data_IF_650560823747
#
_entry.id   IF_650560823747
#
_cell.length_a   1.000
_cell.length_b   1.000
_cell.length_c   1.000
_cell.angle_alpha   90.00
_cell.angle_beta   90.00
_cell.angle_gamma   90.00
#
_symmetry.space_group_name_H-M   'P 1'
#
loop_
_entity.id
_entity.type
_entity.pdbx_description
1 polymer ?
#
# COMPACT_ATOMS: atom_id res chain seq x y z
N UNK A 1 27.84 -2.13 -7.40
CA UNK A 1 26.69 -2.89 -7.44
C UNK A 1 25.98 -1.99 -7.59
N UNK A 2 24.96 -2.38 -8.60
CA UNK A 2 23.63 -1.51 -9.01
C UNK A 2 23.13 -1.55 -7.45
N UNK A 3 22.51 0.06 -7.95
CA UNK A 3 21.77 0.36 -6.40
C UNK A 3 19.94 0.76 -7.15
N UNK A 4 19.42 -0.11 -5.62
CA UNK A 4 17.53 -0.08 -6.44
C UNK A 4 17.00 0.67 -5.34
N UNK A 5 16.00 1.43 -5.33
CA UNK A 5 15.24 2.32 -4.74
C UNK A 5 14.05 1.90 -4.58
N UNK A 6 13.14 1.92 -3.19
CA UNK A 6 12.05 2.33 -3.25
C UNK A 6 11.11 3.35 -2.07
N UNK A 7 9.66 3.52 -2.51
CA UNK A 7 9.04 4.03 -1.44
C UNK A 7 8.20 3.27 -1.21
N UNK A 8 7.98 3.01 0.47
CA UNK A 8 6.87 2.58 1.00
C UNK A 8 6.25 3.84 1.78
N UNK A 9 4.87 3.02 1.29
CA UNK A 9 3.58 4.24 2.35
C UNK A 9 3.25 3.44 3.78
N UNK A 10 2.89 3.53 4.39
CA UNK A 10 2.50 3.17 5.68
C UNK A 10 4.05 2.32 6.58
N UNK A 11 4.50 2.48 6.88
CA UNK A 11 5.90 1.87 7.30
C UNK A 11 5.92 1.79 9.27
N UNK A 12 4.82 2.02 9.46
CA UNK A 12 4.65 2.27 10.73
C UNK A 12 4.73 0.93 11.40
N UNK A 13 4.04 0.11 11.17
CA UNK A 13 3.37 -1.27 11.69
C UNK A 13 3.09 -2.18 10.31
N UNK A 14 3.04 -3.23 10.43
CA UNK A 14 2.55 -4.61 9.76
C UNK A 14 3.33 -4.58 8.22
N UNK A 15 2.56 -4.51 7.09
CA UNK A 15 2.90 -5.12 6.06
C UNK A 15 4.33 -4.24 5.26
N UNK A 16 3.65 -2.69 5.53
CA UNK A 16 4.36 -1.89 4.93
C UNK A 16 5.88 -1.86 6.00
N UNK A 17 6.03 -2.13 7.25
CA UNK A 17 6.88 -2.58 7.86
C UNK A 17 7.96 -3.51 7.65
N UNK A 18 7.13 -4.41 7.38
CA UNK A 18 7.69 -5.59 7.05
C UNK A 18 8.17 -5.85 5.63
N UNK A 19 7.46 -5.36 4.39
CA UNK A 19 8.44 -4.63 3.05
C UNK A 19 9.51 -3.91 3.15
N UNK A 20 9.67 -3.30 4.04
CA UNK A 20 10.83 -2.22 3.97
C UNK A 20 11.64 -3.13 4.94
N UNK A 21 11.33 -3.23 5.51
CA UNK A 21 12.81 -4.61 6.28
C UNK A 21 13.49 -5.42 5.28
N UNK A 22 12.41 -5.93 4.48
CA UNK A 22 12.68 -7.02 3.29
C UNK A 22 13.41 -6.62 2.49
N UNK A 23 13.31 -5.37 1.76
CA UNK A 23 13.72 -4.40 0.98
C UNK A 23 15.57 -3.93 1.58
N UNK A 24 15.47 -3.80 2.64
CA UNK A 24 16.82 -3.32 3.72
C UNK A 24 17.73 -4.39 3.56
N UNK A 25 17.16 -5.74 3.74
CA UNK A 25 18.22 -6.95 3.89
C UNK A 25 18.83 -7.04 2.31
N UNK A 26 17.66 -6.50 0.91
CA UNK A 26 18.17 -7.09 -0.36
C UNK A 26 19.01 -5.98 -0.47
N UNK A 27 19.21 -5.62 0.27
CA UNK A 27 20.34 -3.72 -0.24
C UNK A 27 19.52 -2.60 -1.20
N UNK A 28 18.06 -2.43 -1.21
CA UNK A 28 17.60 -1.43 -1.23
C UNK A 28 17.78 -0.70 -0.76
N UNK A 29 17.62 0.83 -1.14
CA UNK A 29 17.85 2.03 -0.50
C UNK A 29 16.00 2.53 -0.28
N UNK A 30 15.75 2.66 1.34
CA UNK A 30 13.79 2.89 1.34
C UNK A 30 13.57 4.43 1.69
N UNK A 31 12.84 4.88 1.38
CA UNK A 31 11.92 5.93 1.68
C UNK A 31 10.29 5.30 2.22
N UNK A 32 10.48 5.11 3.84
CA UNK A 32 9.25 5.24 4.28
C UNK A 32 8.17 5.98 4.55
N UNK A 33 7.32 6.01 4.05
CA UNK A 33 6.02 7.25 4.81
C UNK A 33 4.93 6.74 5.72
N UNK A 34 5.02 7.67 6.59
CA UNK A 34 3.91 7.34 7.40
C UNK A 34 3.96 8.45 8.73
N UNK A 35 2.56 8.73 9.25
CA UNK A 35 2.88 9.81 10.26
C UNK A 35 3.35 8.98 11.80
N UNK A 36 3.83 8.05 11.84
CA UNK A 36 4.55 7.58 13.24
C UNK A 36 6.16 7.01 12.47
N UNK A 37 6.86 7.30 13.72
CA UNK A 37 8.24 6.91 12.93
C UNK A 37 8.21 5.03 13.84
N UNK A 38 8.94 4.66 12.60
CA UNK A 38 9.01 3.37 12.32
C UNK A 38 9.88 2.94 13.33
N UNK A 39 9.88 1.46 13.66
CA UNK A 39 11.32 0.86 14.31
C UNK A 39 11.87 0.31 13.18
N UNK A 40 12.73 0.82 12.28
CA UNK A 40 13.67 0.45 11.38
C UNK A 40 14.48 0.85 11.11
N UNK A 41 15.48 -0.04 11.92
CA UNK A 41 17.18 0.61 11.51
C UNK A 41 18.37 -0.13 10.13
N UNK A 42 18.55 0.90 10.03
CA UNK A 42 19.23 0.53 8.62
C UNK A 42 20.07 1.70 8.21
N UNK A 43 21.78 1.45 7.37
CA UNK A 43 21.80 3.01 6.81
C UNK A 43 20.82 3.09 5.26
N UNK A 44 20.04 2.23 5.09
CA UNK A 44 19.85 2.84 3.95
C UNK A 44 18.32 3.10 3.64
N UNK A 45 17.81 3.16 5.11
CA UNK A 45 16.57 3.61 5.66
C UNK A 45 16.38 5.72 5.76
N UNK A 46 15.30 6.05 5.34
CA UNK A 46 15.08 7.53 5.68
C UNK A 46 13.37 7.24 5.87
N UNK A 47 13.22 8.01 7.20
CA UNK A 47 11.47 7.88 7.45
C UNK A 47 11.46 9.28 6.91
N UNK A 48 10.09 9.21 6.49
CA UNK A 48 9.49 10.97 6.08
C UNK A 48 7.80 11.13 6.87
N UNK A 49 8.33 11.49 7.80
CA UNK A 49 6.74 11.83 8.99
C UNK A 49 5.83 12.42 8.28
N UNK A 50 5.02 11.55 7.82
CA UNK A 50 3.49 12.54 6.91
C UNK A 50 2.02 11.71 7.15
N UNK A 51 1.00 13.25 6.88
CA UNK A 51 0.31 12.49 6.75
C UNK A 51 -0.65 12.18 5.29
N UNK A 52 -0.61 11.31 4.71
CA UNK A 52 -0.50 11.03 3.40
C UNK A 52 -2.70 11.19 3.06
N UNK A 53 -3.24 11.66 4.23
CA UNK A 53 -4.99 11.55 3.87
C UNK A 53 -5.15 13.47 3.19
N UNK A 54 -4.05 14.22 3.24
CA UNK A 54 -3.95 15.51 2.63
C UNK A 54 -2.97 15.60 1.82
N UNK A 55 -3.30 15.23 0.41
CA UNK A 55 -2.64 15.20 -0.62
C UNK A 55 -1.76 16.76 -1.08
N UNK A 56 -2.71 17.61 -0.68
CA UNK A 56 -2.24 18.64 -1.08
C UNK A 56 -0.91 19.27 -0.17
N UNK A 57 -0.75 18.69 1.20
CA UNK A 57 0.10 19.26 2.08
C UNK A 57 1.02 17.97 1.74
N UNK A 58 0.94 16.77 1.42
CA UNK A 58 1.98 15.56 1.09
C UNK A 58 2.45 15.94 -0.25
N UNK A 59 1.91 15.70 -1.05
CA UNK A 59 2.65 16.36 -2.45
C UNK A 59 3.31 17.17 -2.88
N UNK A 60 3.38 18.41 -1.97
CA UNK A 60 4.95 19.25 -2.81
C UNK A 60 5.90 18.43 -1.36
N UNK A 61 5.63 17.98 -0.04
CA UNK A 61 6.72 16.99 1.37
C UNK A 61 7.21 16.27 0.56
N UNK A 62 6.43 15.11 -0.30
CA UNK A 62 7.03 14.08 -0.90
C UNK A 62 7.91 14.58 -2.15
N UNK A 63 7.61 15.54 -3.13
CA UNK A 63 8.28 16.09 -4.00
C UNK A 63 10.04 16.89 -3.43
N UNK A 64 9.76 17.45 -2.49
CA UNK A 64 10.96 17.44 -1.82
C UNK A 64 12.09 16.67 -1.26
N UNK A 65 11.11 15.94 -0.75
CA UNK A 65 11.85 14.53 -0.15
C UNK A 65 12.77 13.95 -0.90
N UNK A 66 12.05 13.50 -2.16
CA UNK A 66 12.36 12.58 -2.89
C UNK A 66 12.45 12.56 -4.09
N UNK A 67 11.93 13.50 -4.86
CA UNK A 67 12.04 14.02 -6.07
C UNK A 67 12.90 14.01 -7.23
N UNK A 68 14.11 14.67 -6.28
CA UNK A 68 15.64 14.34 -7.02
C UNK A 68 16.06 13.05 -6.65
N UNK A 69 15.87 12.32 -5.63
CA UNK A 69 16.05 11.22 -5.34
C UNK A 69 15.60 10.06 -6.86
N UNK A 70 14.13 10.34 -6.84
CA UNK A 70 14.19 8.98 -8.00
C UNK A 70 14.27 9.03 -9.33
N UNK A 71 15.23 10.30 -9.92
CA UNK A 71 15.72 10.86 -11.59
C UNK A 71 17.25 10.35 -11.57
N UNK A 72 18.07 9.71 -9.92
CA UNK A 72 19.23 9.51 -10.07
C UNK A 72 19.39 7.98 -10.52
N UNK A 73 20.77 7.63 -10.96
CA UNK A 73 21.02 6.35 -11.70
C UNK A 73 20.71 5.19 -11.27
N UNK A 74 19.33 5.17 -10.73
CA UNK A 74 18.86 3.43 -10.20
C UNK A 74 18.77 2.58 -11.17
N UNK A 75 18.84 1.44 -11.09
CA UNK A 75 18.83 -0.10 -11.62
C UNK A 75 17.30 0.04 -11.61
N UNK A 76 16.77 0.16 -10.72
CA UNK A 76 15.25 -0.17 -10.42
C UNK A 76 14.63 0.51 -9.32
N UNK A 77 13.04 1.34 -9.67
CA UNK A 77 12.58 2.15 -8.52
C UNK A 77 11.03 1.09 -8.59
N UNK A 78 11.09 1.22 -7.17
CA UNK A 78 9.78 0.56 -6.47
C UNK A 78 8.79 1.45 -5.50
N UNK A 79 7.66 1.68 -6.06
CA UNK A 79 6.02 2.05 -5.56
C UNK A 79 5.59 1.20 -4.41
N UNK A 80 5.73 0.99 -3.30
CA UNK A 80 4.85 -0.15 -2.44
C UNK A 80 3.46 1.32 -1.93
N UNK A 81 1.86 1.21 -2.18
CA UNK A 81 1.31 1.85 -1.99
C UNK A 81 0.10 0.99 -0.83
N UNK A 82 0.93 1.00 0.53
CA UNK A 82 0.49 0.08 1.54
C UNK A 82 -0.20 1.07 2.37
N UNK A 83 -0.17 2.61 2.83
CA UNK A 83 -0.67 2.64 3.90
C UNK A 83 -2.84 2.84 3.48
N UNK A 84 -3.31 2.62 4.03
CA UNK A 84 -4.61 2.26 4.33
C UNK A 84 -5.14 2.84 5.65
N UNK A 85 -6.72 3.26 5.38
CA UNK A 85 -7.20 3.00 6.70
C UNK A 85 -8.83 1.97 6.29
N UNK A 86 -9.03 1.09 6.85
CA UNK A 86 -10.51 0.53 7.21
C UNK A 86 -11.29 1.36 7.71
N UNK A 87 -12.09 2.86 6.56
CA UNK A 87 -13.34 3.03 7.08
C UNK A 87 -14.44 2.27 7.21
N UNK A 88 -14.99 2.13 8.40
CA UNK A 88 -16.26 0.43 8.38
C UNK A 88 -17.47 1.87 9.38
N UNK A 89 -18.49 1.34 8.73
CA UNK A 89 -20.21 1.65 9.29
C UNK A 89 -20.90 1.62 8.57
N UNK A 90 -22.35 1.69 8.40
CA UNK A 90 -23.69 1.63 7.71
C UNK A 90 -23.55 3.26 7.09
N UNK A 91 -23.81 3.37 5.57
CA UNK A 91 -23.05 4.07 4.90
C UNK A 91 -23.92 5.49 5.27
N UNK A 92 -24.88 5.45 6.10
CA UNK A 92 -25.75 6.18 6.47
C UNK A 92 -25.67 7.02 7.71
N UNK A 93 -24.69 6.68 8.37
CA UNK A 93 -23.84 7.34 9.60
C UNK A 93 -22.18 7.70 9.70
N UNK A 94 -21.50 7.36 7.91
CA UNK A 94 -20.75 7.87 7.67
C UNK A 94 -20.49 9.57 7.81
N UNK A 95 -19.34 9.57 8.28
CA UNK A 95 -19.30 11.45 8.24
C UNK A 95 -18.62 11.99 6.55
N UNK A 96 -19.17 12.84 6.15
CA UNK A 96 -18.13 13.49 4.85
C UNK A 96 -17.29 13.73 4.50
N UNK A 97 -16.57 14.32 5.87
CA UNK A 97 -15.20 14.84 5.79
C UNK A 97 -14.15 13.21 6.22
N UNK A 98 -14.77 12.15 7.03
CA UNK A 98 -13.74 10.81 6.90
C UNK A 98 -14.60 9.99 5.85
N UNK A 99 -14.94 10.38 4.76
CA UNK A 99 -15.55 9.54 3.66
C UNK A 99 -14.41 9.93 2.48
N UNK A 100 -14.43 11.57 2.69
CA UNK A 100 -13.67 12.24 1.83
C UNK A 100 -12.23 11.62 2.14
N UNK A 101 -11.27 11.96 3.27
CA UNK A 101 -10.43 11.05 3.60
C UNK A 101 -9.83 10.21 3.61
N UNK A 102 -10.84 9.12 3.54
CA UNK A 102 -10.51 7.89 3.41
C UNK A 102 -10.46 7.47 1.52
N UNK A 103 -10.97 8.11 1.13
CA UNK A 103 -10.32 7.74 -0.46
C UNK A 103 -9.48 8.93 -0.97
N UNK A 104 -9.11 9.68 -0.63
CA UNK A 104 -8.07 10.34 -0.62
C UNK A 104 -6.31 9.67 0.13
N UNK A 105 -6.69 8.82 0.55
CA UNK A 105 -5.99 8.52 1.42
C UNK A 105 -5.65 7.11 0.78
N UNK A 106 -6.81 6.12 0.13
CA UNK A 106 -6.72 4.90 0.02
C UNK A 106 -7.16 4.58 -1.46
N UNK A 107 -7.29 5.93 -1.86
CA UNK A 107 -7.11 6.19 -3.81
C UNK A 107 -6.29 7.61 -4.54
N UNK A 108 -6.50 8.32 -4.09
CA UNK A 108 -6.27 9.35 -4.88
C UNK A 108 -4.57 9.52 -4.47
N UNK A 109 -4.57 9.74 -3.66
CA UNK A 109 -3.08 9.88 -2.96
C UNK A 109 -2.25 8.77 -3.45
N UNK A 110 -2.22 7.17 -3.62
CA UNK A 110 -2.06 5.93 -4.12
C UNK A 110 -1.38 6.50 -5.85
N UNK A 111 -2.85 6.89 -6.79
CA UNK A 111 -2.46 7.30 -7.97
C UNK A 111 -1.87 8.57 -7.88
N UNK A 112 -2.00 9.40 -7.90
CA UNK A 112 -0.78 10.82 -7.69
C UNK A 112 0.87 10.25 -7.45
N UNK A 113 0.93 9.33 -6.53
CA UNK A 113 2.33 8.28 -6.25
C UNK A 113 2.58 7.34 -7.38
N UNK A 114 1.94 7.26 -8.12
CA UNK A 114 2.22 6.04 -9.46
C UNK A 114 2.51 7.13 -10.65
N UNK A 115 1.52 8.17 -10.78
CA UNK A 115 2.16 9.40 -11.77
C UNK A 115 3.67 10.12 -11.50
N UNK A 116 3.54 10.40 -10.46
CA UNK A 116 4.85 10.93 -9.81
C UNK A 116 6.03 10.12 -9.75
N UNK A 117 5.93 8.88 -9.03
CA UNK A 117 7.23 7.94 -9.38
C UNK A 117 7.59 8.12 -10.67
N UNK A 118 6.09 7.44 -11.89
CA UNK A 118 6.50 7.01 -13.15
C UNK A 118 7.32 8.34 -13.70
N UNK A 119 6.73 9.73 -13.98
CA UNK A 119 7.50 10.55 -14.22
C UNK A 119 8.56 11.00 -14.07
N UNK A 120 9.10 10.89 -12.77
CA UNK A 120 10.36 10.99 -12.49
C UNK A 120 11.42 10.32 -12.58
N UNK A 121 11.26 9.01 -12.04
CA UNK A 121 12.18 7.56 -12.69
C UNK A 121 12.90 7.67 -13.98
N UNK A 122 13.84 7.55 -13.59
CA UNK A 122 14.76 7.09 -15.62
C UNK A 122 15.03 5.78 -15.15
N UNK A 123 14.73 4.85 -14.36
CA UNK A 123 14.69 3.67 -13.96
C UNK A 123 13.47 3.03 -14.61
N UNK A 124 13.42 1.52 -14.88
CA UNK A 124 12.26 0.73 -14.57
C UNK A 124 11.95 1.20 -13.25
N UNK A 125 10.28 1.20 -13.47
CA UNK A 125 9.29 1.27 -12.12
C UNK A 125 8.17 -0.28 -11.99
N UNK A 126 8.29 -0.31 -10.83
CA UNK A 126 7.71 -1.68 -10.13
C UNK A 126 6.57 -1.48 -9.28
N UNK A 127 4.93 -1.14 -9.44
CA UNK A 127 4.35 -0.98 -7.92
C UNK A 127 3.89 -2.11 -8.00
N UNK A 128 3.34 -1.70 -6.18
CA UNK A 128 2.47 -2.68 -5.71
C UNK A 128 1.61 -1.87 -5.21
N UNK A 129 0.46 -2.10 -5.78
CA UNK A 129 -1.09 -1.13 -4.66
C UNK A 129 -1.61 -2.50 -3.72
N UNK A 130 -1.79 -1.96 -2.60
CA UNK A 130 -2.24 -3.32 -1.68
C UNK A 130 -3.77 -3.00 -1.82
N UNK A 131 -4.33 -4.22 -2.33
CA UNK A 131 -5.33 -4.19 -2.77
C UNK A 131 -6.33 -4.79 -1.79
N UNK A 132 -7.14 -5.77 -1.68
CA UNK A 132 -7.95 -6.64 -1.08
C UNK A 132 -8.99 -7.32 -1.56
N UNK A 133 -9.79 -8.32 -0.91
CA UNK A 133 -11.18 -9.09 -1.41
C UNK A 133 -12.14 -7.73 -1.23
N UNK A 134 -11.77 -6.99 -0.71
CA UNK A 134 -13.17 -5.87 -1.00
C UNK A 134 -13.43 -5.05 -2.05
N UNK A 135 -12.07 -5.25 -2.98
CA UNK A 135 -11.80 -4.51 -4.17
C UNK A 135 -13.07 -5.47 -5.16
N UNK A 136 -13.58 -6.23 -5.06
CA UNK A 136 -13.99 -7.27 -5.86
C UNK A 136 -15.45 -7.96 -5.42
N UNK A 137 -15.59 -7.84 -3.93
CA UNK A 137 -16.98 -8.11 -2.98
C UNK A 137 -17.17 -7.30 -2.27
N UNK A 138 -18.65 -7.64 -2.36
CA UNK A 138 -19.12 -6.25 -1.21
C UNK A 138 -18.97 -6.86 0.17
N UNK A 139 -19.09 -5.98 0.98
CA UNK A 139 -18.94 -6.39 2.87
C UNK A 139 -19.93 -4.98 3.58
N UNK A 140 -21.09 -5.79 3.71
CA UNK A 140 -21.62 -5.13 4.60
C UNK A 140 -20.90 -4.25 5.74
N UNK A 141 -21.35 -3.09 5.88
CA UNK A 141 -20.23 -1.78 6.81
C UNK A 141 -19.02 -1.46 6.61
N UNK A 142 -19.00 -2.19 5.25
CA UNK A 142 -17.24 -1.41 4.53
C UNK A 142 -17.55 -0.80 3.01
N UNK A 143 -18.48 -0.22 2.75
CA UNK A 143 -18.97 0.23 1.29
C UNK A 143 -18.24 1.48 0.84
N UNK A 144 -17.56 1.97 1.79
CA UNK A 144 -16.81 3.44 1.47
C UNK A 144 -15.09 2.34 1.29
N UNK A 145 -14.61 1.52 2.29
CA UNK A 145 -13.22 1.03 1.94
C UNK A 145 -13.08 0.24 0.80
N UNK A 146 -14.66 -0.71 0.61
CA UNK A 146 -14.83 -1.64 -0.94
C UNK A 146 -14.26 -0.51 -2.21
N UNK A 147 -15.44 0.86 -2.04
CA UNK A 147 -15.34 1.46 -3.43
C UNK A 147 -13.66 2.14 -3.52
N UNK A 148 -12.73 2.71 -2.68
CA UNK A 148 -11.70 2.75 -2.55
C UNK A 148 -11.22 1.64 -2.82
N UNK A 149 -11.19 0.86 -2.65
CA UNK A 149 -10.02 -0.58 -3.45
C UNK A 149 -10.45 -0.94 -4.18
N UNK A 150 -11.64 -0.72 -4.70
CA UNK A 150 -12.45 -1.01 -6.01
C UNK A 150 -11.89 0.31 -7.23
N UNK A 151 -11.72 1.17 -6.72
CA UNK A 151 -10.89 2.44 -7.27
C UNK A 151 -9.75 2.43 -7.49
N UNK A 152 -8.87 2.26 -6.51
CA UNK A 152 -7.82 1.72 -6.78
C UNK A 152 -6.86 0.38 -7.55
N UNK A 153 -7.45 -0.22 -7.58
CA UNK A 153 -7.47 -1.40 -8.24
C UNK A 153 -7.73 -0.84 -9.69
N UNK A 154 -8.85 -0.57 -10.19
CA UNK A 154 -9.35 -0.18 -11.65
C UNK A 154 -8.40 1.58 -11.37
N UNK A 155 -7.75 2.02 -11.39
CA UNK A 155 -6.41 2.78 -11.42
C UNK A 155 -5.15 2.52 -12.03
N UNK A 156 -4.80 1.20 -10.95
CA UNK A 156 -3.67 0.56 -11.35
C UNK A 156 -3.82 0.16 -12.67
N UNK A 157 -5.28 -0.76 -13.22
CA UNK A 157 -5.17 -1.66 -14.72
C UNK A 157 -5.19 0.05 -15.41
N UNK A 158 -5.38 1.25 -15.26
CA UNK A 158 -5.43 1.92 -15.95
C UNK A 158 -4.36 2.47 -16.45
N UNK A 159 -3.42 3.04 -15.35
CA UNK A 159 -2.40 3.66 -15.42
C UNK A 159 -1.27 2.41 -16.18
N UNK A 160 -1.31 1.18 -16.07
CA UNK A 160 -0.66 -0.13 -16.86
C UNK A 160 -1.11 0.20 -17.98
N UNK A 161 -2.54 0.69 -18.57
CA UNK A 161 -2.71 0.86 -19.52
C UNK A 161 -2.37 1.88 -20.75
N UNK A 162 -1.70 2.68 -19.92
CA UNK A 162 -1.10 4.11 -20.47
C UNK A 162 0.49 4.06 -21.21
N UNK A 163 0.84 2.74 -21.38
CA UNK A 163 1.86 1.97 -21.54
C UNK A 163 3.31 2.62 -21.70
N UNK A 164 3.13 3.36 -20.67
CA UNK A 164 4.39 3.49 -20.24
C UNK A 164 5.43 2.49 -20.14
N UNK A 165 6.86 2.74 -20.71
CA UNK A 165 7.69 2.37 -20.95
C UNK A 165 8.52 1.26 -19.46
N UNK A 166 8.64 0.42 -19.81
CA UNK A 166 9.15 -0.70 -18.46
C UNK A 166 8.44 -0.26 -16.98
N UNK A 167 7.16 -0.38 -17.16
CA UNK A 167 6.19 -0.15 -15.90
C UNK A 167 5.74 -1.70 -15.68
N UNK A 168 5.77 -1.84 -14.41
CA UNK A 168 4.57 -3.18 -14.35
C UNK A 168 3.86 -2.91 -13.13
N UNK A 169 3.10 -2.78 -12.73
CA UNK A 169 1.69 -2.74 -11.27
C UNK A 169 1.13 -4.37 -11.07
N UNK A 170 1.54 -4.82 -9.88
CA UNK A 170 0.79 -5.20 -9.44
C UNK A 170 -0.27 -5.00 -7.93
N UNK A 171 -1.82 -5.21 -8.69
CA UNK A 171 -2.77 -5.16 -7.59
C UNK A 171 -2.76 -6.63 -6.37
N UNK A 172 -2.60 -6.10 -5.48
CA UNK A 172 -1.68 -7.01 -4.58
C UNK A 172 -3.40 -7.67 -3.20
N UNK A 173 -3.70 -8.59 -3.13
CA UNK A 173 -4.72 -8.83 -1.98
C UNK A 173 -4.14 -10.15 -0.73
N UNK A 174 -3.39 -9.55 0.10
CA UNK A 174 -2.35 -10.33 0.92
C UNK A 174 -3.14 -11.15 1.73
N UNK A 175 -4.87 -11.41 1.80
CA UNK A 175 -5.18 -11.98 2.72
C UNK A 175 -5.33 -11.15 4.03
N UNK A 176 -6.07 -11.76 5.37
CA UNK A 176 -5.94 -11.11 6.34
C UNK A 176 -5.13 -11.82 7.45
N UNK A 177 -4.24 -10.30 7.47
CA UNK A 177 -3.15 -10.49 7.88
C UNK A 177 -3.00 -9.65 9.36
N UNK A 178 -2.31 -10.04 10.52
CA UNK A 178 -2.29 -9.51 11.68
C UNK A 178 -1.49 -8.56 11.58
N UNK A 179 -2.21 -7.53 11.69
CA UNK A 179 -2.01 -6.02 11.41
C UNK A 179 -2.83 -5.34 12.39
N UNK A 180 -2.13 -3.93 13.12
CA UNK A 180 -3.18 -3.22 13.78
C UNK A 180 -4.89 -2.77 13.13
N UNK A 181 -4.99 -2.99 11.67
CA UNK A 181 -6.17 -2.43 11.08
C UNK A 181 -7.18 -3.81 11.50
N UNK A 182 -6.55 -5.27 11.31
CA UNK A 182 -7.00 -6.02 11.71
C UNK A 182 -7.71 -6.24 12.59
N UNK A 183 -6.86 -5.40 14.08
CA UNK A 183 -6.93 -5.68 15.80
C UNK A 183 -8.19 -4.42 15.87
N UNK A 184 -8.00 -3.71 15.22
CA UNK A 184 -9.24 -2.48 15.10
C UNK A 184 -10.47 -2.78 14.43
N UNK A 185 -11.03 -3.72 13.21
CA UNK A 185 -11.61 -4.32 12.91
C UNK A 185 -12.50 -4.96 13.38
N UNK A 186 -11.58 -5.87 14.28
CA UNK A 186 -12.25 -6.93 15.02
C UNK A 186 -13.06 -6.81 16.05
N UNK A 187 -12.52 -5.44 16.88
CA UNK A 187 -13.28 -4.80 18.24
C UNK A 187 -14.02 -4.29 17.93
N UNK A 188 -14.74 -3.85 17.07
CA UNK A 188 -15.73 -3.24 16.54
C UNK A 188 -17.07 -3.69 16.64
N UNK A 189 -18.11 -3.14 17.17
CA UNK A 189 -19.68 -3.58 17.57
C UNK A 189 -20.03 -4.11 15.96
N UNK A 190 -20.67 -5.03 16.16
CA UNK A 190 -21.56 -5.78 15.04
C UNK A 190 -22.34 -5.36 13.93
N UNK A 191 -22.88 -3.58 14.89
CA UNK A 191 -23.70 -2.89 14.63
C UNK A 191 -22.61 -2.10 13.38
N UNK A 192 -21.36 -1.67 13.96
CA UNK A 192 -20.77 -1.13 13.31
C UNK A 192 -20.25 -2.06 11.81
N UNK A 193 -19.47 -3.00 12.04
CA UNK A 193 -19.18 -4.06 11.05
C UNK A 193 -19.61 -5.48 11.22
N UNK A 194 -20.73 -6.03 10.52
CA UNK A 194 -21.48 -6.95 10.86
C UNK A 194 -20.29 -8.36 10.42
N UNK A 195 -19.28 -8.02 9.70
CA UNK A 195 -18.01 -8.93 9.30
C UNK A 195 -17.35 -9.39 10.83
N UNK A 196 -17.83 -8.83 11.98
CA UNK A 196 -16.51 -8.57 12.93
C UNK A 196 -16.62 -9.75 13.71
N UNK A 197 -17.04 -10.50 13.52
CA UNK A 197 -17.16 -12.11 14.12
C UNK A 197 -16.33 -12.89 13.10
N UNK A 198 -16.44 -12.71 11.91
CA UNK A 198 -15.73 -13.63 11.18
C UNK A 198 -13.92 -13.30 11.51
N UNK A 199 -13.63 -12.26 11.73
CA UNK A 199 -12.46 -11.81 11.96
C UNK A 199 -12.04 -12.07 13.41
N UNK A 200 -13.03 -12.28 14.65
CA UNK A 200 -12.86 -12.64 15.57
C UNK A 200 -12.41 -14.24 15.83
N UNK A 201 -13.06 -14.90 14.83
CA UNK A 201 -13.13 -16.48 14.59
C UNK A 201 -11.49 -16.93 13.66
N UNK A 202 -11.19 -15.82 12.89
CA UNK A 202 -9.61 -16.12 12.24
C UNK A 202 -9.03 -15.87 13.43
N UNK A 203 -8.66 -14.92 14.25
CA UNK A 203 -8.07 -14.38 14.93
C UNK A 203 -7.94 -15.71 15.97
N UNK A 204 -9.37 -16.18 16.58
CA UNK A 204 -9.33 -17.91 17.46
C UNK A 204 -8.55 -18.69 17.01
N UNK A 205 -8.89 -19.01 16.10
CA UNK A 205 -8.47 -20.00 15.25
C UNK A 205 -6.96 -20.06 14.70
N UNK A 206 -6.00 -18.87 14.58
CA UNK A 206 -4.53 -18.76 14.43
C UNK A 206 -4.51 -18.72 12.77
N UNK A 207 -5.24 -18.19 12.35
CA UNK A 207 -5.59 -17.96 10.98
C UNK A 207 -5.14 -16.81 10.79
N UNK A 208 -4.69 -15.82 10.52
CA UNK A 208 -4.03 -14.11 10.33
C UNK A 208 -2.32 -14.59 9.60
N UNK A 209 -2.53 -14.11 8.64
CA UNK A 209 -0.99 -14.58 8.08
C UNK A 209 -0.48 -12.82 9.15
N UNK A 210 1.29 -13.93 9.10
CA UNK A 210 2.23 -12.94 9.33
C UNK A 210 2.22 -12.29 8.46
N UNK A 211 2.90 -10.57 8.76
CA UNK A 211 3.35 -9.66 7.67
C UNK A 211 4.00 -9.75 6.78
N UNK A 212 5.39 -10.74 7.42
CA UNK A 212 6.55 -11.32 6.71
C UNK A 212 5.97 -12.08 5.24
N UNK A 213 4.96 -12.48 5.37
CA UNK A 213 4.55 -13.40 4.68
C UNK A 213 4.40 -12.82 3.26
N UNK A 214 3.32 -11.50 2.81
CA UNK A 214 2.86 -10.90 2.49
C UNK A 214 4.16 -9.57 2.08
N UNK A 215 5.04 -9.71 2.68
CA UNK A 215 5.87 -8.51 2.23
C UNK A 215 7.18 -9.56 1.43
N UNK A 216 7.25 -11.05 1.79
CA UNK A 216 8.22 -11.59 1.35
C UNK A 216 7.87 -11.64 -0.89
N UNK A 217 6.59 -11.74 -0.74
CA UNK A 217 6.04 -12.25 -2.44
C UNK A 217 6.11 -10.38 -2.65
N UNK A 218 5.71 -9.94 -1.82
CA UNK A 218 5.51 -8.29 -2.36
C UNK A 218 7.29 -7.84 -3.36
N UNK A 219 8.46 -8.22 -2.05
CA UNK A 219 9.47 -7.63 -3.07
C UNK A 219 10.01 -8.95 -3.70
N UNK A 220 9.38 -10.33 -4.02
CA UNK A 220 9.69 -10.50 -5.14
C UNK A 220 9.40 -10.28 -6.49
N UNK A 221 8.28 -9.57 -6.25
CA UNK A 221 7.68 -8.92 -7.80
C UNK A 221 8.24 -7.75 -7.78
N UNK A 222 8.73 -6.51 -7.01
CA UNK A 222 9.67 -5.66 -7.00
C UNK A 222 11.07 -6.28 -7.89
N UNK A 223 11.58 -7.24 -7.33
CA UNK A 223 12.58 -7.85 -7.78
C UNK A 223 12.83 -8.76 -9.23
N UNK A 224 11.78 -8.74 -9.64
CA UNK A 224 11.43 -9.79 -10.90
C UNK A 224 11.93 -8.81 -11.99
N UNK A 225 12.51 -9.63 -13.32
CA UNK A 225 12.21 -8.85 -14.46
C UNK A 225 11.62 -9.46 -15.71
N UNK A 226 11.02 -8.23 -16.51
CA UNK A 226 10.03 -8.54 -17.32
C UNK A 226 8.17 -9.06 -16.70
N UNK A 227 7.85 -9.25 -17.03
CA UNK A 227 6.16 -10.00 -16.64
C UNK A 227 4.97 -8.89 -17.53
N UNK A 228 4.00 -9.41 -17.12
CA UNK A 228 2.48 -8.39 -17.73
C UNK A 228 2.86 -7.00 -17.09
N UNK A 229 2.18 -5.65 -17.71
CA UNK A 229 2.02 -4.24 -17.28
C UNK A 229 1.38 -4.78 -16.27
N UNK A 230 0.32 -4.97 -16.14
CA UNK A 230 -0.68 -5.06 -15.07
C UNK A 230 -1.00 -6.52 -14.41
N UNK A 231 -0.84 -6.59 -13.09
CA UNK A 231 -0.76 -8.32 -12.28
C UNK A 231 -1.73 -8.37 -11.37
N UNK A 232 -2.93 -9.09 -11.20
CA UNK A 232 -3.66 -9.43 -10.39
C UNK A 232 -2.98 -10.57 -9.27
N UNK A 233 -2.66 -10.76 -7.53
CA UNK A 233 -2.62 -11.52 -7.17
C UNK A 233 -2.87 -11.78 -5.78
N UNK A 234 -3.18 -12.81 -5.00
CA UNK A 234 -3.71 -13.10 -4.10
C UNK A 234 -2.41 -14.25 -3.64
N UNK A 235 -2.41 -13.47 -1.95
CA UNK A 235 -1.39 -14.09 -1.14
C UNK A 235 -2.31 -15.57 -1.06
N UNK A 236 -1.37 -16.75 -1.32
CA UNK A 236 -1.63 -17.97 -1.72
C UNK A 236 -1.62 -18.73 -0.28
N UNK A 237 -2.78 -19.52 -0.31
CA UNK A 237 -2.92 -20.41 1.15
C UNK A 237 -1.70 -21.62 1.65
#
# INVERSE_FOLDING_TARGET
MSQRFAIVTGTSTGIGAAVARELLKRGWQVVGIARRAAKIEGKGYRHLALDLSDLGKAGPAIERAVGSRLAEGWERVGLVNNAAVGLSGRVQNLEAKELARSFELNTATPLWLMGFTIKRSKAPVRVVNLSSGAAVRPFPGLAAYCAAKAGLHMAGASVAAEDAPNLHILSYQPGVVDTEMQLATRTKSLDEFPWGETFRKYHAEGRLVPPERPAGEIVEFLEADGGERFTERRLQA
#
